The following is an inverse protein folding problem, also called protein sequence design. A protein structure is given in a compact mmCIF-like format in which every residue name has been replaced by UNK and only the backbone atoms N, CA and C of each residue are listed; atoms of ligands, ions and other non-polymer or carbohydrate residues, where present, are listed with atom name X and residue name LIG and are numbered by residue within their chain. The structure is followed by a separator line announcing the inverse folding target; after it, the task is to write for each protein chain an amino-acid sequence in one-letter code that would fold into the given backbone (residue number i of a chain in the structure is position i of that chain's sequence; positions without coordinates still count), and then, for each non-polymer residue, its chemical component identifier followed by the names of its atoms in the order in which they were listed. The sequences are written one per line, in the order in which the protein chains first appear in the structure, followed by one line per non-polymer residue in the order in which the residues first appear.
data_IF_704671873243
#
_entry.id   IF_704671873243
#
_cell.length_a   1.000
_cell.length_b   1.000
_cell.length_c   1.000
_cell.angle_alpha   90.00
_cell.angle_beta   90.00
_cell.angle_gamma   90.00
#
_symmetry.space_group_name_H-M   'P 1'
#
loop_
_entity.id
_entity.type
_entity.pdbx_description
1 polymer ?
#
# COMPACT_ATOMS: atom_id res chain seq x y z
N UNK A 1 -7.30 19.30 -10.54
CA UNK A 1 -8.44 18.18 -10.70
C UNK A 1 -9.39 18.08 -10.20
N UNK A 2 -10.92 17.17 -11.03
CA UNK A 2 -12.39 17.87 -10.65
C UNK A 2 -12.47 17.92 -9.10
N UNK A 3 -11.92 17.00 -8.17
CA UNK A 3 -12.56 16.76 -6.97
C UNK A 3 -11.55 18.20 -5.98
N UNK A 4 -10.77 18.59 -6.37
CA UNK A 4 -9.83 19.31 -6.02
C UNK A 4 -10.66 20.85 -6.26
N UNK A 5 -10.76 21.40 -7.77
CA UNK A 5 -11.70 22.80 -8.10
C UNK A 5 -12.80 22.67 -7.35
N UNK A 6 -13.76 21.76 -7.21
CA UNK A 6 -14.97 21.57 -6.96
C UNK A 6 -15.20 21.60 -5.64
N UNK A 7 -14.52 20.81 -4.70
CA UNK A 7 -14.92 20.01 -3.45
C UNK A 7 -13.72 19.81 -2.42
N UNK A 8 -12.99 20.70 -2.55
CA UNK A 8 -11.72 20.76 -1.78
C UNK A 8 -12.05 20.96 -0.17
N UNK A 9 -13.22 21.74 -0.14
CA UNK A 9 -13.81 21.68 1.53
C UNK A 9 -14.45 20.48 1.74
N UNK A 10 -14.66 19.63 1.02
CA UNK A 10 -15.37 18.19 1.80
C UNK A 10 -13.56 17.66 1.09
N UNK A 11 -12.31 17.31 1.27
CA UNK A 11 -11.70 16.55 1.09
C UNK A 11 -11.12 16.65 2.45
N UNK A 12 -11.62 15.56 3.26
CA UNK A 12 -11.21 15.65 4.61
C UNK A 12 -8.95 15.13 4.83
N UNK A 13 -8.76 13.91 4.10
CA UNK A 13 -7.65 13.23 4.44
C UNK A 13 -7.51 12.57 3.29
N UNK A 14 -6.16 12.28 2.30
CA UNK A 14 -5.94 10.90 1.75
C UNK A 14 -5.23 10.01 2.88
N UNK A 15 -5.55 9.00 2.55
CA UNK A 15 -5.14 8.06 3.09
C UNK A 15 -4.39 6.55 2.69
N UNK A 16 -2.85 6.44 2.79
CA UNK A 16 -2.37 5.05 2.30
C UNK A 16 -2.05 4.37 3.03
N UNK A 17 -2.28 3.01 3.01
CA UNK A 17 -1.46 1.98 3.89
C UNK A 17 -0.11 1.78 2.90
N UNK A 18 0.79 2.20 3.99
CA UNK A 18 2.50 1.80 3.71
C UNK A 18 3.11 0.49 4.00
N UNK A 19 3.32 -0.34 3.05
CA UNK A 19 3.59 -1.51 3.40
C UNK A 19 4.95 -1.92 3.06
N UNK A 20 5.89 -2.35 4.12
CA UNK A 20 7.23 -2.62 3.85
C UNK A 20 7.53 -3.39 2.50
N UNK A 21 8.60 -2.78 2.05
CA UNK A 21 8.89 -3.51 0.73
C UNK A 21 8.02 -3.80 -0.19
N UNK A 22 7.60 -3.14 -0.24
CA UNK A 22 5.88 -2.84 -1.46
C UNK A 22 5.82 -1.86 -2.05
N UNK A 23 5.33 -0.83 -1.07
CA UNK A 23 5.37 0.56 -1.60
C UNK A 23 6.19 1.99 -0.87
N UNK A 24 7.36 1.18 -0.34
CA UNK A 24 8.01 2.57 0.18
C UNK A 24 8.94 3.46 -0.94
N UNK A 25 8.58 2.59 -1.98
CA UNK A 25 9.30 3.30 -2.58
C UNK A 25 8.56 4.69 -3.71
N UNK A 26 6.92 4.22 -3.58
CA UNK A 26 6.26 5.60 -4.02
C UNK A 26 6.22 6.32 -3.05
N UNK A 27 6.12 6.25 -1.58
CA UNK A 27 6.28 7.98 -0.80
C UNK A 27 6.71 9.34 -1.34
N UNK A 28 7.02 9.10 -2.73
CA UNK A 28 7.74 10.51 -2.45
C UNK A 28 7.03 10.83 -4.27
N UNK A 29 6.86 9.84 -4.90
CA UNK A 29 5.73 10.09 -6.21
C UNK A 29 4.15 10.59 -5.74
N UNK A 30 3.69 9.57 -4.42
CA UNK A 30 2.43 10.20 -3.74
C UNK A 30 2.74 11.66 -3.33
N UNK A 31 3.93 11.79 -2.84
CA UNK A 31 3.87 13.20 -2.02
C UNK A 31 3.75 14.25 -3.45
N UNK A 32 4.95 14.23 -3.98
CA UNK A 32 5.19 15.10 -5.75
C UNK A 32 3.64 15.28 -6.30
N UNK A 33 2.63 14.18 -6.11
CA UNK A 33 1.63 13.83 -7.36
C UNK A 33 0.71 15.14 -6.55
N UNK A 34 0.25 14.96 -5.02
CA UNK A 34 -0.62 15.64 -3.82
C UNK A 34 -0.20 17.04 -4.58
N UNK A 35 1.06 17.43 -3.96
CA UNK A 35 1.79 18.44 -3.78
C UNK A 35 1.81 19.75 -5.29
N UNK A 36 1.89 18.88 -6.51
CA UNK A 36 1.51 19.69 -7.51
C UNK A 36 -0.23 19.53 -7.82
N UNK A 37 -1.09 18.92 -7.58
CA UNK A 37 -2.33 19.46 -7.34
C UNK A 37 -2.85 20.40 -6.37
N UNK A 38 -2.29 20.93 -5.03
CA UNK A 38 -2.09 21.54 -4.24
C UNK A 38 -1.53 20.94 -3.15
N UNK A 39 -0.57 21.84 -2.21
CA UNK A 39 0.61 21.26 -1.45
C UNK A 39 0.02 21.81 0.24
N UNK A 40 -1.35 21.84 0.35
CA UNK A 40 -2.38 22.10 1.55
C UNK A 40 -3.37 20.96 1.69
N UNK A 41 -2.77 19.97 0.57
CA UNK A 41 -4.16 18.62 0.88
C UNK A 41 -3.28 17.93 1.95
N UNK A 42 -4.05 17.35 2.96
CA UNK A 42 -3.98 16.81 4.21
C UNK A 42 -3.58 14.62 3.34
N UNK A 43 -2.26 14.65 3.46
CA UNK A 43 -1.53 12.99 3.49
C UNK A 43 -1.51 12.25 4.68
N UNK A 44 -2.27 11.28 4.76
CA UNK A 44 -2.16 10.10 6.67
C UNK A 44 -1.36 8.83 5.50
N UNK A 45 -0.32 8.70 6.01
CA UNK A 45 0.25 7.11 5.35
C UNK A 45 0.02 6.43 7.06
N UNK A 46 -1.20 5.30 6.98
CA UNK A 46 -1.53 3.98 7.91
C UNK A 46 -0.35 3.47 8.02
N UNK A 47 -0.23 3.11 9.01
CA UNK A 47 0.94 1.88 9.46
C UNK A 47 0.27 0.60 9.10
N UNK A 48 0.86 -0.13 7.91
CA UNK A 48 0.32 -1.26 7.99
C UNK A 48 0.10 -2.38 8.81
N UNK A 49 -0.84 -3.01 8.75
CA UNK A 49 -1.35 -4.34 9.68
C UNK A 49 -1.53 -5.29 8.84
N UNK A 50 -0.57 -6.33 9.14
CA UNK A 50 -1.02 -7.46 8.45
C UNK A 50 -2.23 -8.11 8.71
N UNK A 51 -2.71 -8.30 7.93
CA UNK A 51 -3.84 -9.30 7.04
C UNK A 51 -4.41 -9.87 5.85
N UNK A 52 -5.04 -10.67 5.31
CA UNK A 52 -5.55 -11.15 4.64
C UNK A 52 -4.36 -12.27 3.92
N UNK A 53 -3.89 -12.17 2.80
CA UNK A 53 -2.86 -13.21 1.93
C UNK A 53 -1.65 -12.21 2.71
N UNK A 54 -1.55 -11.12 3.10
CA UNK A 54 -0.49 -10.90 3.32
C UNK A 54 -0.26 -10.77 5.54
N UNK A 55 -1.06 -11.85 5.66
CA UNK A 55 -1.24 -12.27 7.22
C UNK A 55 0.32 -12.10 7.94
N UNK A 56 1.28 -12.79 7.43
CA UNK A 56 2.78 -13.21 7.72
C UNK A 56 3.64 -12.08 7.51
N UNK A 57 2.73 -11.03 7.00
CA UNK A 57 4.19 -9.90 6.38
C UNK A 57 4.17 -9.27 7.08
N UNK A 58 5.60 -8.35 7.37
CA UNK A 58 6.04 -7.84 8.44
C UNK A 58 5.28 -6.32 8.45
N UNK A 59 4.56 -5.83 9.82
CA UNK A 59 4.23 -4.74 10.09
C UNK A 59 5.04 -3.39 9.45
N UNK A 60 4.33 -2.26 9.31
CA UNK A 60 5.30 -0.97 9.05
C UNK A 60 5.98 -1.04 10.57
N UNK A 61 7.36 -0.41 10.12
CA UNK A 61 8.23 0.35 11.20
C UNK A 61 7.99 1.59 11.79
N UNK A 62 7.51 1.54 13.08
CA UNK A 62 7.85 3.63 13.45
C UNK A 62 8.66 4.37 12.65
N UNK A 63 10.64 3.80 12.85
CA UNK A 63 10.99 4.58 12.03
C UNK A 63 10.72 4.67 10.09
N UNK A 64 10.36 3.94 9.67
CA UNK A 64 9.68 3.67 8.12
C UNK A 64 8.37 4.72 8.06
N UNK A 65 8.05 4.86 9.02
CA UNK A 65 6.63 5.69 9.05
C UNK A 65 6.92 6.98 9.16
N UNK A 66 8.16 7.51 9.69
CA UNK A 66 8.65 8.53 9.98
C UNK A 66 9.38 9.02 9.20
N UNK A 67 10.06 8.23 8.24
CA UNK A 67 10.70 8.51 6.95
C UNK A 67 9.59 9.05 5.94
N UNK A 68 8.66 8.37 6.09
CA UNK A 68 7.80 8.41 4.71
C UNK A 68 7.03 10.07 4.66
N UNK A 69 6.60 10.44 6.17
CA UNK A 69 6.37 11.67 6.48
C UNK A 69 7.65 12.87 5.83
N UNK A 70 8.47 12.69 5.98
CA UNK A 70 9.93 13.64 5.76
C UNK A 70 10.04 13.52 4.39
N UNK A 71 10.18 12.50 3.69
CA UNK A 71 9.78 12.19 2.05
C UNK A 71 8.87 13.19 1.45
N UNK A 72 7.75 12.83 1.69
CA UNK A 72 6.34 13.33 1.71
C UNK A 72 6.35 15.34 1.51
N UNK A 73 6.90 15.44 2.68
CA UNK A 73 7.44 17.22 3.24
C UNK A 73 8.07 17.64 1.84
N UNK A 74 9.14 16.64 1.59
CA UNK A 74 10.18 17.07 1.10
C UNK A 74 9.90 17.34 -0.34
N UNK A 75 8.60 16.60 -0.44
CA UNK A 75 8.28 16.94 -2.05
C UNK A 75 7.38 17.39 -2.48
N UNK A 76 7.06 18.50 -1.38
CA UNK A 76 6.46 19.83 -1.23
C UNK A 76 4.90 19.96 -0.31
N UNK A 77 4.66 18.93 -0.15
CA UNK A 77 3.20 18.74 0.77
C UNK A 77 3.30 19.10 2.50
N UNK A 78 2.78 19.96 2.84
CA UNK A 78 2.75 20.85 4.25
C UNK A 78 2.11 19.51 5.37
N UNK A 79 0.78 19.25 5.01
CA UNK A 79 -0.18 18.73 5.57
C UNK A 79 0.18 17.23 5.98
N UNK A 80 1.51 16.72 6.19
CA UNK A 80 1.28 15.16 6.16
C UNK A 80 1.46 14.69 7.82
N UNK A 81 1.09 13.63 7.77
CA UNK A 81 0.94 12.99 9.41
C UNK A 81 1.03 11.20 8.93
N UNK A 82 1.03 10.40 10.08
CA UNK A 82 0.65 9.15 10.01
C UNK A 82 -0.16 8.63 11.05
N UNK A 83 -0.68 7.41 10.85
CA UNK A 83 -1.37 6.91 12.01
C UNK A 83 -1.29 5.43 12.11
N UNK A 84 -1.87 4.52 13.34
CA UNK A 84 -1.72 2.83 13.52
C UNK A 84 -1.01 2.75 14.19
N UNK A 85 -0.94 1.08 14.40
CA UNK A 85 0.09 0.46 15.43
C UNK A 85 1.52 -0.11 14.49
N UNK A 86 2.86 0.47 14.91
CA UNK A 86 3.48 0.12 14.75
C UNK A 86 4.57 -1.50 14.83
N UNK A 87 5.47 -1.80 14.24
CA UNK A 87 6.79 -2.41 14.41
C UNK A 87 5.57 -3.59 15.22
N UNK A 88 5.15 -4.44 14.60
CA UNK A 88 4.37 -5.60 14.24
C UNK A 88 5.31 -6.66 13.75
N UNK A 89 5.28 -7.71 14.35
CA UNK A 89 6.28 -9.16 14.18
C UNK A 89 5.97 -9.74 12.66
N UNK A 90 6.36 -10.12 11.92
CA UNK A 90 5.84 -11.07 10.92
C UNK A 90 7.74 -10.83 10.06
N UNK A 91 7.14 -11.46 8.91
CA UNK A 91 8.15 -11.79 7.60
C UNK A 91 8.24 -11.31 5.95
N UNK A 92 9.12 -10.86 5.53
CA UNK A 92 9.49 -10.80 3.84
C UNK A 92 9.23 -12.21 3.40
N UNK A 93 7.76 -12.37 2.84
CA UNK A 93 8.58 -13.75 2.01
C UNK A 93 9.29 -13.46 0.76
N UNK A 94 10.20 -15.09 0.33
CA UNK A 94 11.09 -14.98 -0.61
C UNK A 94 10.46 -15.02 -1.37
N UNK A 95 9.60 -15.79 -1.84
CA UNK A 95 8.65 -16.05 -2.80
C UNK A 95 8.29 -14.73 -3.92
N UNK A 96 8.38 -14.31 -5.23
CA UNK A 96 8.66 -13.06 -5.99
C UNK A 96 7.71 -13.88 -7.27
N UNK A 97 6.82 -13.36 -7.88
CA UNK A 97 6.20 -12.73 -9.18
C UNK A 97 7.36 -11.95 -10.52
N UNK A 98 8.03 -13.03 -11.18
CA UNK A 98 8.68 -12.12 -12.08
C UNK A 98 7.73 -11.40 -13.29
N UNK A 99 6.68 -11.54 -13.07
CA UNK A 99 5.58 -10.91 -14.57
C UNK A 99 5.66 -9.30 -14.15
N UNK A 100 6.27 -8.90 -12.73
CA UNK A 100 6.07 -7.45 -11.99
C UNK A 100 7.26 -6.80 -12.87
N UNK A 101 6.97 -5.65 -13.10
CA UNK A 101 8.14 -4.84 -13.51
C UNK A 101 9.11 -4.39 -12.09
N UNK A 102 8.27 -3.70 -10.98
CA UNK A 102 8.78 -3.43 -9.60
C UNK A 102 9.03 -4.51 -8.78
N UNK A 103 9.70 -4.21 -7.75
CA UNK A 103 10.23 -5.27 -6.73
C UNK A 103 9.22 -5.26 -5.66
N UNK A 104 8.29 -4.24 -5.32
CA UNK A 104 6.99 -4.28 -4.59
C UNK A 104 5.96 -4.97 -5.34
N UNK A 105 5.67 -4.57 -6.46
CA UNK A 105 4.94 -5.54 -7.37
C UNK A 105 4.80 -7.22 -7.44
N UNK A 106 6.47 -7.42 -7.45
CA UNK A 106 6.76 -8.87 -7.68
C UNK A 106 6.89 -9.31 -6.12
N UNK A 107 7.11 -9.02 -5.17
CA UNK A 107 6.39 -9.13 -3.90
C UNK A 107 4.90 -9.33 -3.37
N UNK A 108 4.02 -8.59 -4.18
CA UNK A 108 2.84 -8.40 -3.78
C UNK A 108 2.84 -9.75 -4.59
N UNK A 109 2.56 -9.76 -5.99
CA UNK A 109 2.92 -10.93 -7.03
C UNK A 109 3.07 -11.97 -6.84
N UNK A 110 3.42 -12.24 -5.40
CA UNK A 110 4.78 -13.43 -4.83
C UNK A 110 3.62 -14.11 -3.79
N UNK A 111 2.65 -13.38 -2.67
CA UNK A 111 1.69 -13.10 -1.90
C UNK A 111 0.77 -14.00 -2.55
N UNK A 112 0.30 -13.06 -3.97
CA UNK A 112 -0.86 -13.67 -4.40
C UNK A 112 -0.82 -15.15 -5.17
N UNK A 113 0.75 -15.30 -5.52
CA UNK A 113 0.43 -16.76 -6.11
C UNK A 113 0.73 -18.02 -4.74
N UNK A 114 1.58 -17.64 -3.93
CA UNK A 114 1.05 -18.47 -2.60
C UNK A 114 -0.25 -18.74 -1.73
N UNK A 115 -1.31 -17.97 -2.54
CA UNK A 115 -2.76 -17.79 -2.07
C UNK A 115 -3.78 -18.25 -3.36
N UNK A 116 -2.86 -18.79 -4.47
CA UNK A 116 -3.40 -19.44 -5.28
C UNK A 116 -3.89 -18.93 -6.58
N UNK A 117 -3.71 -17.97 -6.81
CA UNK A 117 -3.84 -16.86 -8.45
C UNK A 117 -2.74 -17.78 -8.92
N UNK A 118 -3.19 -17.71 -10.31
CA UNK A 118 -3.21 -18.12 -11.39
C UNK A 118 -2.80 -17.50 -12.66
N UNK A 119 -3.59 -16.09 -12.33
CA UNK A 119 -2.87 -14.97 -13.66
C UNK A 119 -2.50 -13.84 -13.16
N UNK A 120 -1.12 -13.80 -13.96
CA UNK A 120 -0.15 -12.80 -13.59
C UNK A 120 0.27 -11.91 -14.87
N UNK A 121 0.32 -10.96 -15.05
CA UNK A 121 0.07 -9.84 -14.00
C UNK A 121 -1.68 -9.46 -13.63
N UNK A 122 -1.75 -9.69 -12.33
CA UNK A 122 -2.78 -10.33 -11.74
C UNK A 122 -4.27 -8.91 -12.25
N UNK A 123 -5.04 -9.80 -13.14
CA UNK A 123 -6.40 -8.88 -13.80
C UNK A 123 -7.37 -9.62 -13.63
N UNK A 124 -7.93 -9.00 -12.02
CA UNK A 124 -9.57 -9.49 -11.52
C UNK A 124 -10.83 -9.63 -12.42
N UNK A 125 -10.79 -8.70 -13.18
CA UNK A 125 -11.99 -8.23 -13.76
C UNK A 125 -12.15 -9.06 -15.15
N UNK A 126 -10.93 -9.35 -15.79
CA UNK A 126 -11.24 -10.49 -17.19
C UNK A 126 -10.00 -12.27 -16.67
N UNK A 127 -10.39 -12.16 -15.52
CA UNK A 127 -10.03 -13.69 -14.97
C UNK A 127 -11.04 -14.55 -15.10
N UNK A 128 -11.05 -15.72 -15.55
CA UNK A 128 -12.10 -16.85 -15.74
C UNK A 128 -12.39 -17.29 -14.41
N UNK A 129 -11.71 -17.00 -13.32
CA UNK A 129 -11.75 -18.03 -11.86
C UNK A 129 -12.07 -16.62 -11.35
N UNK A 130 -12.56 -16.07 -11.94
CA UNK A 130 -12.79 -14.55 -10.74
C UNK A 130 -14.41 -14.93 -9.74
N UNK A 131 -14.96 -15.71 -9.76
CA UNK A 131 -15.91 -16.37 -9.43
C UNK A 131 -15.55 -17.70 -8.01
N UNK A 132 -14.76 -18.23 -8.61
CA UNK A 132 -14.07 -19.53 -7.73
C UNK A 132 -12.35 -18.88 -7.23
N UNK A 133 -12.21 -17.88 -7.61
CA UNK A 133 -10.99 -17.23 -7.17
C UNK A 133 -10.50 -17.80 -5.44
N UNK A 134 -9.52 -18.26 -5.28
CA UNK A 134 -9.21 -19.27 -3.68
C UNK A 134 -9.06 -17.73 -3.24
N UNK A 135 -8.39 -16.80 -3.91
CA UNK A 135 -7.50 -15.36 -2.78
C UNK A 135 -8.95 -14.70 -2.28
N UNK A 136 -10.32 -14.57 -3.11
CA UNK A 136 -11.65 -13.97 -2.36
C UNK A 136 -12.26 -15.04 -1.36
N UNK A 137 -11.74 -16.52 -1.22
CA UNK A 137 -12.27 -16.86 -0.28
C UNK A 137 -11.33 -17.24 1.19
N UNK A 138 -9.64 -16.46 1.00
CA UNK A 138 -8.75 -16.21 1.92
C UNK A 138 -9.33 -16.16 3.35
N UNK A 139 -8.98 -17.08 3.98
CA UNK A 139 -9.10 -16.71 5.61
C UNK A 139 -7.62 -16.40 6.32
N UNK A 140 -7.36 -15.54 6.47
CA UNK A 140 -6.08 -15.06 7.25
C UNK A 140 -6.51 -15.90 8.73
N UNK A 141 -5.69 -16.46 9.13
CA UNK A 141 -5.12 -17.36 10.73
C UNK A 141 -4.31 -16.37 12.04
N UNK A 142 -3.91 -15.64 11.27
CA UNK A 142 -3.25 -15.14 12.66
C UNK A 142 -3.93 -13.91 12.52
N UNK A 143 -3.91 -13.82 14.07
CA UNK A 143 -5.24 -12.79 14.96
C UNK A 143 -3.99 -11.59 14.95
N UNK A 144 -3.84 -10.93 14.68
CA UNK A 144 -2.75 -9.10 14.48
C UNK A 144 -3.60 -8.50 15.69
#
# INVERSE_FOLDING_TARGET
MFVEENAKEKIWEFRTPLIPKINEDEVKYIGEFLSDIDEELPLNFLAFRPNFVLENHLGAKRAMMKRAVEAAKKAGLKNVSWSGHTDLSGYIAENKASEYGREGGKLAGGYAKGAGCVTHPRNCGSCKLQQQCPIKKYKAKRRT
#
